data_IF_948871303985
#
_entry.id   IF_948871303985
#
_cell.length_a   1.000
_cell.length_b   1.000
_cell.length_c   1.000
_cell.angle_alpha   90.00
_cell.angle_beta   90.00
_cell.angle_gamma   90.00
#
_symmetry.space_group_name_H-M   'P 1'
#
loop_
_entity.id
_entity.type
_entity.pdbx_description
1 polymer ?
#
# COMPACT_ATOMS: atom_id res chain seq x y z
N UNK A 1 5.53 -6.68 -10.63
CA UNK A 1 6.65 -6.17 -10.01
C UNK A 1 6.34 -6.70 -8.78
N UNK A 2 7.04 -7.50 -7.56
CA UNK A 2 6.81 -8.10 -5.93
C UNK A 2 6.45 -7.23 -5.53
N UNK A 3 5.73 -7.85 -4.61
CA UNK A 3 5.43 -6.91 -3.12
C UNK A 3 6.18 -7.26 -2.34
N UNK A 4 6.88 -6.54 -1.46
CA UNK A 4 7.32 -6.81 0.01
C UNK A 4 6.75 -6.02 1.15
N UNK A 5 6.22 -6.71 2.21
CA UNK A 5 5.87 -6.06 3.22
C UNK A 5 7.16 -5.87 4.27
N UNK A 6 6.74 -4.59 4.72
CA UNK A 6 8.30 -4.60 5.93
C UNK A 6 7.69 -4.99 7.71
N UNK A 7 8.18 -5.46 7.88
CA UNK A 7 7.39 -5.54 9.70
C UNK A 7 6.32 -4.65 10.07
N UNK A 8 6.81 -3.74 10.01
CA UNK A 8 5.55 -2.78 10.41
C UNK A 8 4.41 -3.05 9.86
N UNK A 9 4.41 -2.64 8.19
CA UNK A 9 2.93 -3.33 7.70
C UNK A 9 2.25 -4.78 7.50
N UNK A 10 3.50 -5.79 7.61
CA UNK A 10 2.66 -7.03 7.85
C UNK A 10 2.28 -7.01 9.71
N UNK A 11 2.51 -5.44 10.44
CA UNK A 11 1.72 -5.67 12.28
C UNK A 11 0.50 -5.40 11.64
N UNK A 12 0.38 -4.09 10.66
CA UNK A 12 -0.56 -3.13 10.49
C UNK A 12 -1.54 -3.98 10.03
N UNK A 13 -1.32 -5.07 9.23
CA UNK A 13 -2.19 -5.64 8.18
C UNK A 13 -2.89 -6.64 9.23
N UNK A 14 -2.15 -7.10 10.25
CA UNK A 14 -2.80 -8.42 11.08
C UNK A 14 -3.37 -7.89 12.21
N UNK A 15 -3.50 -6.30 12.58
CA UNK A 15 -4.53 -6.22 13.09
C UNK A 15 -6.04 -5.35 12.23
N UNK A 16 -5.66 -5.51 11.39
CA UNK A 16 -7.02 -5.51 10.23
C UNK A 16 -7.78 -6.31 10.57
N UNK A 17 -9.36 -6.25 10.14
CA UNK A 17 -10.42 -7.13 10.13
C UNK A 17 -10.03 -7.93 8.69
N UNK A 18 -10.94 -9.20 8.79
CA UNK A 18 -10.40 -10.49 7.87
C UNK A 18 -10.96 -9.37 6.56
N UNK A 19 -12.24 -8.55 6.11
CA UNK A 19 -12.72 -7.99 5.32
C UNK A 19 -11.41 -7.09 4.50
N UNK A 20 -10.92 -6.28 5.52
CA UNK A 20 -10.04 -5.07 5.42
C UNK A 20 -8.83 -6.07 5.32
N UNK A 21 -8.71 -7.16 5.25
CA UNK A 21 -7.42 -7.66 4.82
C UNK A 21 -7.39 -8.28 3.21
N UNK A 22 -8.72 -8.79 3.21
CA UNK A 22 -9.13 -9.10 1.66
C UNK A 22 -8.40 -7.96 0.74
N UNK A 23 -9.22 -7.23 1.34
CA UNK A 23 -8.98 -5.51 0.44
C UNK A 23 -7.71 -4.76 0.44
N UNK A 24 -6.91 -5.07 1.31
CA UNK A 24 -5.77 -5.03 0.84
C UNK A 24 -4.68 -5.84 0.23
N UNK A 25 -5.46 -7.33 0.06
CA UNK A 25 -4.49 -7.95 -0.34
C UNK A 25 -5.32 -7.41 -2.01
N UNK A 26 -6.58 -7.53 -2.56
CA UNK A 26 -6.83 -6.84 -3.95
C UNK A 26 -6.20 -6.13 -4.28
N UNK A 27 -5.79 -4.80 -3.46
CA UNK A 27 -5.05 -3.75 -3.73
C UNK A 27 -3.58 -3.66 -4.21
N UNK A 28 -2.97 -4.53 -3.24
CA UNK A 28 -1.59 -4.99 -3.62
C UNK A 28 -1.46 -5.41 -5.08
N UNK A 29 -2.60 -6.25 -5.19
CA UNK A 29 -1.96 -7.40 -6.10
C UNK A 29 -2.35 -6.24 -7.81
N UNK A 30 -3.66 -5.32 -7.63
CA UNK A 30 -3.55 -4.64 -8.54
C UNK A 30 -2.48 -3.89 -8.52
N UNK A 31 -1.89 -3.22 -7.68
CA UNK A 31 -0.40 -2.93 -7.16
C UNK A 31 0.60 -3.62 -7.85
N UNK A 32 0.78 -4.44 -8.20
CA UNK A 32 1.40 -5.67 -8.63
C UNK A 32 1.69 -5.42 -9.87
N UNK A 33 0.16 -5.62 -10.32
CA UNK A 33 -0.28 -5.36 -11.72
C UNK A 33 0.64 -4.45 -13.02
N UNK A 34 -0.65 -3.28 -12.11
CA UNK A 34 -0.20 -1.58 -12.99
C UNK A 34 -0.39 -0.83 -11.44
N UNK A 35 0.60 -0.17 -11.24
CA UNK A 35 0.64 1.60 -10.31
C UNK A 35 -0.37 1.98 -11.24
N UNK A 36 -0.50 2.14 -12.21
CA UNK A 36 -1.33 3.09 -12.50
C UNK A 36 -3.09 2.81 -13.09
N UNK A 37 -3.41 1.53 -12.33
CA UNK A 37 -4.76 0.98 -11.74
C UNK A 37 -5.71 1.96 -11.03
N UNK A 38 -6.81 2.38 -11.69
CA UNK A 38 -7.51 3.70 -11.26
C UNK A 38 -7.61 3.28 -9.92
N UNK A 39 -7.84 2.29 -9.52
CA UNK A 39 -8.64 1.85 -7.69
C UNK A 39 -7.30 2.59 -7.21
N UNK A 40 -6.20 2.48 -7.51
CA UNK A 40 -5.31 2.24 -6.16
C UNK A 40 -4.93 3.78 -6.21
N UNK A 41 -5.18 4.59 -6.79
CA UNK A 41 -4.85 6.39 -7.01
C UNK A 41 -3.49 6.67 -6.39
N UNK A 42 -2.55 6.02 -6.91
CA UNK A 42 -1.01 5.95 -6.15
C UNK A 42 -0.34 7.48 -7.02
N UNK A 43 0.02 8.00 -5.67
CA UNK A 43 0.23 9.27 -5.81
C UNK A 43 1.89 9.48 -4.78
N UNK A 44 2.94 10.53 -5.29
CA UNK A 44 3.67 10.45 -4.64
C UNK A 44 3.44 11.18 -3.28
N UNK A 45 3.88 10.91 -2.14
CA UNK A 45 3.14 11.19 -0.44
C UNK A 45 4.43 11.94 -0.17
N UNK A 46 5.74 11.89 -0.19
CA UNK A 46 6.74 12.55 0.50
C UNK A 46 8.19 12.27 -0.86
N UNK A 47 8.27 13.34 -2.01
CA UNK A 47 9.22 13.55 -2.71
C UNK A 47 10.77 13.89 -1.78
N UNK A 48 10.71 13.84 -0.50
CA UNK A 48 12.29 14.06 -0.35
C UNK A 48 12.77 12.07 0.50
N UNK A 49 12.04 12.03 0.18
CA UNK A 49 11.86 9.72 1.14
C UNK A 49 11.31 8.60 -0.31
N UNK A 50 11.02 9.50 -1.15
CA UNK A 50 10.38 8.44 -2.55
C UNK A 50 9.05 7.88 -1.73
N UNK A 51 8.70 8.20 -0.99
CA UNK A 51 7.42 7.81 -0.17
C UNK A 51 5.83 8.55 -1.00
N UNK A 52 5.47 6.54 -1.85
CA UNK A 52 4.33 7.02 -2.24
C UNK A 52 2.99 6.29 -1.52
N UNK A 53 1.99 7.01 -1.64
CA UNK A 53 0.80 6.84 -1.28
C UNK A 53 -0.08 6.09 -2.22
N UNK A 54 -0.87 4.57 -1.85
CA UNK A 54 -1.92 3.99 -2.55
C UNK A 54 -3.11 3.83 -1.92
N UNK A 55 -4.54 3.87 -2.36
CA UNK A 55 -5.32 3.80 -1.83
C UNK A 55 -6.18 2.40 -1.43
N UNK A 56 -6.38 2.10 -0.31
CA UNK A 56 -7.21 0.57 0.65
C UNK A 56 -8.35 0.71 -0.10
N UNK A 57 -8.96 1.36 0.81
CA UNK A 57 -10.84 2.35 0.58
C UNK A 57 -10.38 3.39 1.29
N UNK A 58 -12.15 3.63 1.64
CA UNK A 58 -12.34 5.33 1.63
C UNK A 58 -11.46 5.39 2.63
N UNK A 59 -11.01 4.70 4.05
CA UNK A 59 -10.79 4.84 5.15
C UNK A 59 -9.22 4.90 5.35
N UNK A 60 -8.86 3.63 4.60
CA UNK A 60 -7.65 3.39 4.99
C UNK A 60 -6.21 3.56 3.76
N UNK A 61 -4.83 3.60 3.75
CA UNK A 61 -3.69 3.99 2.53
C UNK A 61 -3.02 3.14 3.41
N UNK A 62 -2.21 2.92 2.17
CA UNK A 62 -0.94 2.30 2.21
C UNK A 62 0.02 3.07 1.84
N UNK A 63 1.35 3.08 1.97
CA UNK A 63 2.62 3.85 1.67
C UNK A 63 3.44 2.48 1.48
N UNK A 64 4.23 2.87 0.25
CA UNK A 64 5.17 2.11 -0.26
C UNK A 64 6.65 2.90 -0.86
N UNK A 65 7.82 2.35 -1.21
CA UNK A 65 8.53 2.70 -1.70
C UNK A 65 8.99 1.57 -3.13
N UNK A 66 9.52 2.18 -4.19
CA UNK A 66 9.92 1.21 -5.83
C UNK A 66 11.26 1.06 -5.21
N UNK A 67 12.02 0.34 -4.96
CA UNK A 67 13.19 0.10 -4.72
C UNK A 67 13.64 -1.43 -5.59
N UNK A 68 14.76 -1.35 -6.60
CA UNK A 68 14.62 -2.09 -7.61
C UNK A 68 13.47 -2.52 -8.26
N UNK A 69 13.84 -3.73 -7.86
CA UNK A 69 12.02 -4.45 -9.17
C UNK A 69 10.70 -4.81 -7.94
N UNK A 70 10.75 -3.94 -6.62
CA UNK A 70 9.90 -4.41 -6.11
C UNK A 70 9.03 -2.87 -5.57
N UNK A 71 7.99 -3.05 -4.83
CA UNK A 71 7.30 -2.10 -4.09
C UNK A 71 7.50 -2.78 -2.87
N UNK A 72 7.84 -2.27 -1.77
CA UNK A 72 7.98 -2.58 -0.37
C UNK A 72 6.93 -1.17 0.33
N UNK A 73 6.30 -2.17 0.66
CA UNK A 73 5.30 -1.45 1.82
C UNK A 73 5.41 -1.25 3.21
N UNK A 74 5.61 -0.03 3.37
CA UNK A 74 6.03 0.66 4.56
C UNK A 74 5.03 -0.02 5.79
N UNK A 75 3.95 0.69 5.60
CA UNK A 75 2.74 1.09 6.65
C UNK A 75 1.24 0.74 5.40
N UNK A 76 0.57 0.49 6.31
CA UNK A 76 -1.06 0.43 5.70
C UNK A 76 -1.86 0.75 7.09
N UNK A 77 -2.20 2.03 6.99
CA UNK A 77 -2.81 2.46 8.15
C UNK A 77 -4.67 3.86 7.78
N UNK A 78 -4.68 3.96 8.96
CA UNK A 78 -5.97 4.86 8.59
C UNK A 78 -5.49 6.06 7.83
N UNK A 79 -6.33 6.51 6.59
CA UNK A 79 -6.06 7.62 6.17
C UNK A 79 -6.68 8.88 7.04
N UNK A 80 -5.52 9.99 7.48
CA UNK A 80 -5.45 11.10 8.21
C UNK A 80 -6.47 11.88 7.66
N UNK A 81 -7.68 12.60 8.37
CA UNK A 81 -8.20 13.47 7.55
C UNK A 81 -7.58 14.81 7.79
#
# INVERSE_FOLDING_TARGET
>A
MRIELSRRAARDLDGLSSRLQATVGKQLALLAENIRHPSIQAKKYDEGTDIWQGRVNRNYRFYFQIVDDEYKIIRIIPHPK
#
